data_IF_871474730153
#
_entry.id   IF_871474730153
#
_cell.length_a   1.000
_cell.length_b   1.000
_cell.length_c   1.000
_cell.angle_alpha   90.00
_cell.angle_beta   90.00
_cell.angle_gamma   90.00
#
_symmetry.space_group_name_H-M   'P 1'
#
loop_
_entity.id
_entity.type
_entity.pdbx_description
1 polymer ?
#
# COMPACT_ATOMS: atom_id res chain seq x y z
N UNK A 1 -16.82 56.53 28.24
CA UNK A 1 -15.42 56.32 27.89
C UNK A 1 -14.97 56.87 26.76
N UNK A 2 -14.28 57.99 26.71
CA UNK A 2 -13.91 58.47 25.70
C UNK A 2 -12.95 57.63 24.81
N UNK A 3 -13.12 57.51 23.59
CA UNK A 3 -11.96 56.86 22.79
C UNK A 3 -10.92 57.93 22.15
N UNK A 4 -9.91 57.97 22.94
CA UNK A 4 -9.28 59.43 22.36
C UNK A 4 -7.74 58.28 21.38
N UNK A 5 -7.76 58.83 20.26
CA UNK A 5 -6.99 58.71 19.60
C UNK A 5 -5.20 59.11 19.97
N UNK A 6 -4.39 58.21 19.72
CA UNK A 6 -3.17 58.92 19.94
C UNK A 6 -2.36 58.79 18.94
N UNK A 7 -2.24 60.02 18.51
CA UNK A 7 -1.37 60.72 17.48
C UNK A 7 -0.02 60.28 16.99
N UNK A 8 0.57 60.40 16.35
CA UNK A 8 1.96 60.15 15.36
C UNK A 8 2.37 58.73 16.14
N UNK A 9 1.49 58.00 16.37
CA UNK A 9 2.24 55.78 16.85
C UNK A 9 2.50 55.83 15.13
N UNK A 10 3.31 55.30 15.16
CA UNK A 10 4.21 54.51 14.20
C UNK A 10 3.14 52.93 14.01
N UNK A 11 3.22 52.76 12.84
CA UNK A 11 2.62 51.45 12.73
C UNK A 11 2.85 50.61 10.38
N UNK A 12 3.07 49.49 11.28
CA UNK A 12 3.77 48.77 10.02
C UNK A 12 2.55 48.59 9.04
N UNK A 13 2.49 48.39 7.88
CA UNK A 13 1.54 48.30 6.83
C UNK A 13 1.82 46.78 5.53
N UNK A 14 1.00 46.01 5.91
CA UNK A 14 1.00 45.36 5.18
C UNK A 14 0.77 45.38 3.81
N UNK A 15 1.03 44.86 2.58
CA UNK A 15 0.61 45.21 1.26
C UNK A 15 0.40 43.61 1.17
N UNK A 16 -0.89 43.40 0.80
CA UNK A 16 -1.11 41.86 0.03
C UNK A 16 -1.34 42.46 -1.74
N UNK A 17 -0.08 41.14 -2.37
CA UNK A 17 -0.62 41.67 -3.61
C UNK A 17 -1.47 39.97 -3.98
N UNK A 18 -1.82 40.51 -5.06
CA UNK A 18 -3.02 39.34 -6.25
C UNK A 18 -4.28 38.90 -5.45
N UNK A 19 -4.11 39.46 -4.43
CA UNK A 19 -5.54 38.94 -3.68
C UNK A 19 -7.07 39.24 -3.47
N UNK A 20 -7.95 38.41 -4.02
CA UNK A 20 -9.32 38.93 -3.88
C UNK A 20 -10.03 39.84 -2.75
N UNK A 21 -10.88 40.22 -3.05
CA UNK A 21 -11.81 40.52 -1.38
C UNK A 21 -11.68 39.47 -0.34
N UNK A 22 -12.02 38.30 -1.04
CA UNK A 22 -12.74 37.45 -0.31
C UNK A 22 -11.15 36.85 1.02
N UNK A 23 -10.56 36.31 0.24
CA UNK A 23 -8.95 35.66 0.71
C UNK A 23 -8.16 36.96 1.20
N UNK A 24 -8.48 38.24 0.75
CA UNK A 24 -8.21 39.64 1.57
C UNK A 24 -8.75 39.30 3.62
N UNK A 25 -9.89 39.39 3.25
CA UNK A 25 -10.79 38.78 4.91
C UNK A 25 -10.58 37.80 5.06
N UNK A 26 -10.36 36.49 4.99
CA UNK A 26 -9.76 35.42 5.48
C UNK A 26 -8.42 35.75 6.15
N UNK A 27 -7.23 36.42 5.56
CA UNK A 27 -6.71 36.87 6.26
C UNK A 27 -6.58 38.29 7.71
N UNK A 28 -7.07 39.07 7.13
CA UNK A 28 -8.03 39.59 8.11
C UNK A 28 -8.66 39.33 9.23
N UNK A 29 -9.19 38.57 9.32
CA UNK A 29 -10.29 37.35 10.21
C UNK A 29 -8.71 36.27 11.11
N UNK A 30 -7.71 36.14 10.38
CA UNK A 30 -6.52 35.13 11.32
C UNK A 30 -5.84 36.35 12.07
N UNK A 31 -5.67 37.55 12.05
CA UNK A 31 -5.03 38.41 12.62
C UNK A 31 -6.02 38.86 13.86
N UNK A 32 -7.45 38.94 13.59
CA UNK A 32 -8.28 39.11 14.63
C UNK A 32 -8.17 38.50 15.83
N UNK A 33 -7.97 36.75 15.53
CA UNK A 33 -8.21 35.97 16.57
C UNK A 33 -6.67 35.59 17.06
N UNK A 34 -5.51 35.43 16.37
CA UNK A 34 -4.29 35.98 16.83
C UNK A 34 -4.06 37.08 18.45
N UNK A 35 -4.33 36.51 19.68
CA UNK A 35 -4.31 37.58 20.59
C UNK A 35 -3.19 38.19 21.01
N UNK A 36 -2.01 36.95 20.82
CA UNK A 36 -0.78 37.13 21.60
C UNK A 36 0.79 37.59 21.03
N UNK A 37 0.14 38.07 19.64
CA UNK A 37 1.78 38.22 18.71
C UNK A 37 1.66 39.35 17.99
N UNK A 38 0.74 39.65 17.66
CA UNK A 38 0.65 41.49 16.67
C UNK A 38 -0.88 41.81 16.86
N UNK A 39 -1.03 43.34 17.03
CA UNK A 39 -2.22 43.88 17.01
C UNK A 39 -2.67 44.19 16.23
N UNK A 40 -3.67 43.48 15.61
CA UNK A 40 -4.36 44.48 14.01
C UNK A 40 -4.81 45.99 14.55
N UNK A 41 -4.79 46.58 14.05
CA UNK A 41 -5.03 48.47 14.08
C UNK A 41 -6.47 48.98 13.03
N UNK A 42 -6.17 47.83 11.79
CA UNK A 42 -7.08 48.11 10.88
C UNK A 42 -7.07 47.43 9.94
N UNK A 43 -7.62 48.18 8.52
CA UNK A 43 -7.81 48.23 7.17
C UNK A 43 -7.83 49.28 6.77
N UNK A 44 -6.95 49.14 5.92
CA UNK A 44 -6.49 50.33 4.76
C UNK A 44 -6.93 50.46 3.13
N UNK A 45 -6.91 51.13 2.63
CA UNK A 45 -6.78 51.37 1.04
C UNK A 45 -5.58 51.85 0.47
N UNK A 46 -4.71 51.51 -0.51
CA UNK A 46 -3.91 52.55 -1.03
C UNK A 46 -4.56 53.28 -2.30
N UNK A 47 -4.19 54.57 -1.95
CA UNK A 47 -5.15 55.66 -2.63
C UNK A 47 -5.22 55.50 -4.14
N UNK A 48 -3.69 55.16 -4.55
CA UNK A 48 -3.79 55.43 -6.25
C UNK A 48 -4.35 54.01 -6.78
N UNK A 49 -3.26 52.52 -6.19
CA UNK A 49 -3.72 51.28 -6.52
C UNK A 49 -4.78 50.92 -5.88
N UNK A 50 -5.40 51.26 -5.16
CA UNK A 50 -6.88 50.31 -4.63
C UNK A 50 -6.70 49.05 -4.12
N UNK A 51 -5.52 48.82 -3.97
CA UNK A 51 -4.83 47.67 -3.19
C UNK A 51 -5.19 47.95 -1.53
N UNK A 52 -5.75 46.48 -1.18
CA UNK A 52 -5.99 46.71 0.40
C UNK A 52 -5.07 46.49 1.18
N UNK A 53 -4.77 46.97 2.69
CA UNK A 53 -3.44 47.02 3.37
C UNK A 53 -4.24 47.06 4.35
N UNK A 54 -2.98 46.47 5.24
CA UNK A 54 -3.61 45.97 6.64
C UNK A 54 -2.62 46.53 7.30
N UNK A 55 -3.35 47.47 8.55
CA UNK A 55 -2.71 48.38 9.32
C UNK A 55 -2.32 47.40 10.83
N UNK A 56 -1.14 47.33 11.68
CA UNK A 56 -0.34 46.54 12.33
C UNK A 56 -0.06 47.66 13.49
N UNK A 57 0.25 47.35 14.68
CA UNK A 57 1.07 47.97 15.91
C UNK A 57 2.65 48.00 15.33
N UNK A 58 2.90 48.96 15.15
CA UNK A 58 4.28 49.01 15.13
C UNK A 58 4.94 48.77 16.82
N UNK A 59 5.52 47.31 16.76
CA UNK A 59 6.56 46.93 17.76
C UNK A 59 7.64 47.06 17.47
N UNK A 60 8.54 48.07 18.02
CA UNK A 60 10.07 47.80 18.41
C UNK A 60 10.78 46.58 18.27
N UNK A 61 11.12 46.32 17.29
CA UNK A 61 12.12 45.33 16.68
C UNK A 61 12.95 44.42 17.68
N UNK A 62 12.65 44.29 18.66
CA UNK A 62 13.41 43.29 19.48
C UNK A 62 12.94 42.13 20.47
N UNK A 63 12.86 40.93 20.13
CA UNK A 63 13.04 39.47 20.66
C UNK A 63 11.36 39.18 20.04
N UNK A 64 11.11 39.46 19.15
CA UNK A 64 9.22 38.68 18.70
C UNK A 64 9.84 38.57 17.02
N UNK A 65 11.07 39.14 16.23
CA UNK A 65 11.30 38.59 15.11
C UNK A 65 11.61 37.13 14.98
N UNK A 66 11.64 35.95 15.89
CA UNK A 66 11.85 34.92 15.62
C UNK A 66 10.82 34.00 14.52
N UNK A 67 9.43 34.46 14.95
CA UNK A 67 8.65 33.68 13.87
C UNK A 67 8.09 33.69 13.10
N UNK A 68 8.25 35.27 12.43
CA UNK A 68 7.87 35.42 10.76
C UNK A 68 8.85 35.31 9.99
N UNK A 69 8.17 35.11 8.80
CA UNK A 69 9.33 35.02 7.65
C UNK A 69 9.41 36.39 7.07
N UNK A 70 10.97 36.42 6.81
CA UNK A 70 11.35 37.81 6.19
C UNK A 70 10.99 37.90 4.84
N UNK A 71 10.46 37.11 4.02
CA UNK A 71 9.91 36.96 3.12
C UNK A 71 8.70 37.89 2.67
N UNK A 72 7.59 36.89 3.37
CA UNK A 72 6.30 37.27 2.95
C UNK A 72 5.60 37.36 4.62
N UNK A 73 6.33 38.12 5.29
CA UNK A 73 5.91 39.01 6.65
C UNK A 73 4.70 37.72 7.22
N UNK A 74 4.32 36.26 6.97
CA UNK A 74 3.81 35.43 7.51
C UNK A 74 4.35 34.71 8.08
N UNK A 75 3.69 33.83 9.52
CA UNK A 75 4.47 33.23 10.44
C UNK A 75 4.94 32.06 9.76
N UNK A 76 6.17 31.74 10.13
CA UNK A 76 6.79 30.41 9.39
C UNK A 76 6.16 28.96 9.86
N UNK A 77 6.01 27.92 8.88
CA UNK A 77 5.26 26.84 9.06
C UNK A 77 6.08 25.89 9.87
N UNK A 78 7.26 26.15 9.91
CA UNK A 78 8.81 25.84 10.90
C UNK A 78 9.41 26.65 11.11
N UNK A 79 8.73 27.69 12.87
CA UNK A 79 9.64 28.82 13.15
C UNK A 79 10.67 27.87 13.75
N UNK A 80 11.40 26.64 14.36
CA UNK A 80 12.93 26.30 14.62
C UNK A 80 13.73 26.10 13.97
N UNK A 81 13.19 25.64 12.39
CA UNK A 81 14.69 26.19 11.02
C UNK A 81 13.86 27.39 10.66
N UNK A 82 13.27 28.17 10.94
CA UNK A 82 12.35 29.65 9.94
C UNK A 82 12.09 29.24 8.54
N UNK A 83 11.35 28.07 8.47
CA UNK A 83 10.96 27.77 7.08
C UNK A 83 9.93 28.04 6.29
N UNK A 84 9.40 28.84 5.76
CA UNK A 84 8.15 29.23 5.30
C UNK A 84 8.15 28.29 3.91
N UNK A 85 6.81 27.96 4.05
CA UNK A 85 6.12 26.91 2.99
C UNK A 85 5.56 27.44 1.82
N UNK A 86 5.11 28.97 2.12
CA UNK A 86 4.54 29.75 0.93
C UNK A 86 5.79 30.40 0.03
N UNK A 87 6.63 30.62 0.51
CA UNK A 87 7.66 31.68 0.66
C UNK A 87 8.87 30.46 -0.44
N UNK A 88 8.92 29.08 0.20
CA UNK A 88 9.58 28.18 -0.09
C UNK A 88 8.70 27.22 -1.38
N UNK A 89 7.69 26.82 -1.64
CA UNK A 89 6.63 26.47 -2.80
C UNK A 89 6.86 27.60 -3.77
N UNK A 90 6.58 28.52 -3.76
CA UNK A 90 7.38 29.39 -5.21
C UNK A 90 8.48 29.94 -5.87
N UNK A 91 9.37 29.06 -4.86
CA UNK A 91 10.55 28.73 -5.73
C UNK A 91 10.75 27.28 -6.47
N UNK A 92 10.07 26.36 -6.19
CA UNK A 92 9.98 25.16 -6.67
C UNK A 92 9.40 25.36 -8.01
N UNK A 93 10.39 25.95 -8.85
CA UNK A 93 10.19 25.80 -10.15
C UNK A 93 10.42 24.84 -11.15
N UNK A 94 9.50 23.09 -11.44
CA UNK A 94 9.34 22.15 -11.25
C UNK A 94 9.84 21.90 -12.40
N UNK A 95 10.80 20.99 -12.71
CA UNK A 95 11.02 19.85 -13.58
C UNK A 95 9.36 19.23 -14.12
N UNK A 96 8.82 19.62 -14.63
CA UNK A 96 7.39 18.85 -15.01
C UNK A 96 7.76 17.60 -16.20
N UNK A 97 6.90 17.27 -16.41
CA UNK A 97 6.98 15.91 -17.65
C UNK A 97 5.91 16.61 -18.70
N UNK A 98 6.28 16.22 -20.06
CA UNK A 98 5.01 16.46 -21.55
C UNK A 98 3.61 16.18 -20.69
N UNK A 99 3.60 15.23 -19.82
CA UNK A 99 2.52 14.69 -19.59
C UNK A 99 1.75 15.35 -18.23
N UNK A 100 0.49 15.69 -18.67
CA UNK A 100 -0.30 16.56 -17.66
C UNK A 100 -0.88 16.01 -16.36
N UNK A 101 -1.68 14.29 -16.92
CA UNK A 101 -1.60 13.97 -15.63
C UNK A 101 -0.16 13.19 -14.64
N UNK A 102 0.92 13.39 -14.79
CA UNK A 102 1.95 12.92 -14.63
C UNK A 102 2.24 14.39 -13.38
N UNK A 103 1.87 15.66 -13.82
CA UNK A 103 2.52 17.24 -12.99
C UNK A 103 1.21 17.45 -12.50
N UNK A 104 0.38 16.82 -12.40
CA UNK A 104 -1.10 17.03 -11.58
C UNK A 104 -0.53 15.81 -10.43
N UNK A 105 -0.02 14.78 -10.45
CA UNK A 105 0.29 13.92 -9.65
C UNK A 105 1.33 14.77 -8.67
N UNK A 106 2.86 15.44 -9.54
CA UNK A 106 3.71 16.13 -8.96
C UNK A 106 3.31 17.60 -7.94
N UNK A 107 2.29 17.94 -8.48
CA UNK A 107 1.92 19.14 -8.06
C UNK A 107 1.21 18.33 -6.51
N UNK A 108 0.25 17.53 -6.35
CA UNK A 108 -0.25 16.86 -5.31
C UNK A 108 0.45 16.24 -4.14
N UNK A 109 1.67 15.95 -4.90
CA UNK A 109 2.12 15.33 -3.93
C UNK A 109 3.16 16.26 -3.48
N UNK A 110 3.66 17.77 -3.66
CA UNK A 110 4.40 18.55 -3.21
C UNK A 110 3.34 19.38 -2.52
N UNK A 111 2.43 19.70 -2.66
CA UNK A 111 1.04 20.23 -1.85
C UNK A 111 1.51 19.73 -0.74
N UNK A 112 1.32 18.15 -0.34
CA UNK A 112 1.92 17.44 0.92
C UNK A 112 2.61 18.29 2.10
N UNK A 113 3.87 18.90 1.26
CA UNK A 113 5.42 19.36 1.87
C UNK A 113 4.71 20.36 2.83
N UNK A 114 5.05 20.08 4.15
CA UNK A 114 4.78 21.29 5.38
C UNK A 114 5.88 21.10 6.55
N UNK A 115 7.15 20.26 6.42
CA UNK A 115 8.51 20.40 7.14
C UNK A 115 9.44 21.16 5.93
N UNK A 116 11.12 21.01 6.06
CA UNK A 116 12.06 21.50 5.68
C UNK A 116 12.43 20.18 5.42
N UNK A 117 12.09 19.12 6.22
CA UNK A 117 12.68 17.91 6.32
C UNK A 117 12.29 16.87 5.01
N UNK A 118 11.12 17.02 4.61
CA UNK A 118 9.81 16.61 3.85
C UNK A 118 10.98 16.11 2.63
N UNK A 119 10.40 15.72 1.65
CA UNK A 119 11.42 15.07 0.24
C UNK A 119 10.72 16.04 -0.72
N UNK A 120 11.05 16.81 -1.71
CA UNK A 120 10.94 17.17 -2.27
C UNK A 120 10.52 15.75 -3.71
N UNK A 121 9.20 15.99 -4.13
CA UNK A 121 8.71 14.52 -4.98
C UNK A 121 8.87 15.63 -6.48
N UNK A 122 9.69 14.63 -7.21
CA UNK A 122 9.53 15.31 -9.22
C UNK A 122 9.94 14.80 -9.92
N UNK A 123 9.74 15.10 -11.08
CA UNK A 123 10.16 14.33 -11.98
C UNK A 123 11.76 14.36 -12.35
N UNK A 124 12.05 13.71 -12.82
CA UNK A 124 13.49 12.97 -13.07
C UNK A 124 13.69 12.16 -14.41
N UNK A 125 14.56 13.59 -15.11
CA UNK A 125 14.65 12.97 -16.51
C UNK A 125 15.75 11.49 -17.36
N UNK A 126 15.41 10.88 -17.02
CA UNK A 126 15.69 9.13 -17.54
C UNK A 126 17.49 9.32 -17.53
N UNK A 127 18.07 9.82 -18.31
CA UNK A 127 19.31 10.36 -18.43
C UNK A 127 20.08 10.22 -17.14
N UNK A 128 19.50 11.13 -16.43
CA UNK A 128 20.27 11.45 -15.09
C UNK A 128 20.64 10.41 -14.08
N UNK A 129 20.28 8.84 -14.65
CA UNK A 129 20.76 7.69 -13.58
C UNK A 129 21.95 7.24 -14.94
N UNK A 130 22.89 7.29 -13.88
CA UNK A 130 24.33 6.09 -14.33
C UNK A 130 24.60 5.22 -13.30
N UNK A 131 25.18 4.02 -13.78
CA UNK A 131 25.99 3.16 -13.17
C UNK A 131 24.68 2.03 -12.63
N UNK A 132 23.88 1.87 -13.92
CA UNK A 132 22.41 1.09 -13.61
C UNK A 132 22.83 -0.32 -13.29
N UNK A 133 22.27 -1.09 -12.42
CA UNK A 133 22.64 -2.64 -11.93
C UNK A 133 21.12 -3.24 -11.39
N UNK A 134 20.86 -4.32 -12.05
CA UNK A 134 19.59 -5.04 -11.43
C UNK A 134 20.03 -5.68 -10.04
N UNK A 135 18.90 -5.26 -9.33
CA UNK A 135 19.16 -6.29 -8.06
C UNK A 135 18.09 -6.89 -8.02
N UNK A 136 16.94 -6.48 -8.44
CA UNK A 136 15.29 -7.74 -7.90
C UNK A 136 14.88 -7.43 -9.28
N UNK A 137 14.21 -8.50 -9.70
CA UNK A 137 13.59 -9.34 -10.60
C UNK A 137 12.15 -9.91 -9.98
N UNK A 138 10.73 -9.15 -10.59
CA UNK A 138 9.88 -10.43 -10.55
C UNK A 138 9.42 -10.31 -12.02
N UNK A 139 8.21 -11.19 -12.44
CA UNK A 139 7.50 -11.07 -13.74
C UNK A 139 6.64 -9.73 -13.98
N UNK A 140 6.60 -8.16 -12.77
CA UNK A 140 5.89 -7.44 -13.61
C UNK A 140 6.91 -6.15 -13.28
N UNK A 141 7.91 -6.11 -12.17
CA UNK A 141 8.94 -5.70 -11.96
C UNK A 141 10.14 -5.91 -12.13
N UNK A 142 10.99 -4.57 -12.37
CA UNK A 142 12.43 -4.88 -12.78
C UNK A 142 12.68 -3.91 -11.56
N UNK A 143 13.62 -3.96 -10.59
CA UNK A 143 14.71 -3.00 -9.38
C UNK A 143 15.93 -2.98 -9.77
N UNK A 144 16.25 -2.29 -10.11
CA UNK A 144 17.64 -1.59 -10.17
C UNK A 144 17.91 -0.73 -9.40
N UNK A 145 19.59 -1.06 -8.98
CA UNK A 145 20.40 0.27 -8.18
C UNK A 145 20.85 1.32 -9.34
N UNK A 146 21.09 2.28 -8.59
CA UNK A 146 21.55 3.58 -9.66
C UNK A 146 22.54 4.79 -9.28
N UNK A 147 23.17 5.21 -9.51
CA UNK A 147 23.17 6.75 -9.47
C UNK A 147 22.45 7.96 -9.47
N UNK A 148 21.97 8.69 -9.00
CA UNK A 148 21.27 10.07 -9.73
C UNK A 148 22.28 11.25 -9.23
N UNK A 149 22.87 11.30 -11.09
CA UNK A 149 23.95 12.54 -11.10
C UNK A 149 23.87 13.73 -10.41
N UNK A 150 22.35 14.61 -10.31
CA UNK A 150 21.96 15.64 -9.94
C UNK A 150 21.69 15.59 -8.35
N UNK A 151 20.75 14.29 -7.84
CA UNK A 151 20.27 13.91 -6.90
C UNK A 151 19.06 14.78 -6.19
N UNK A 152 18.22 14.21 -5.22
CA UNK A 152 17.53 14.67 -4.98
C UNK A 152 17.59 16.26 -4.21
N UNK A 153 16.51 17.18 -4.55
CA UNK A 153 16.52 18.27 -3.34
C UNK A 153 16.33 18.21 -1.94
N UNK A 154 17.21 18.58 -1.41
CA UNK A 154 16.72 19.18 0.17
C UNK A 154 17.15 20.16 0.93
N UNK A 155 16.30 20.67 1.94
CA UNK A 155 16.37 21.82 2.24
C UNK A 155 17.57 22.03 3.39
N UNK A 156 18.85 23.07 3.14
CA UNK A 156 20.14 23.32 3.95
C UNK A 156 19.97 24.63 4.82
N UNK A 157 18.57 24.75 5.34
CA UNK A 157 18.43 26.03 6.18
C UNK A 157 18.31 27.24 5.12
N UNK A 158 18.72 27.83 4.40
CA UNK A 158 18.28 28.82 3.55
C UNK A 158 17.29 28.50 2.39
N UNK A 159 17.88 27.38 1.80
CA UNK A 159 17.11 27.45 0.43
C UNK A 159 17.58 26.03 -0.12
N UNK A 160 16.49 25.27 -1.74
CA UNK A 160 16.38 24.05 -1.59
C UNK A 160 17.89 24.06 -2.37
N UNK A 161 18.38 22.67 -2.47
CA UNK A 161 19.62 22.39 -2.94
C UNK A 161 19.68 20.97 -3.06
N UNK A 162 20.41 20.38 -4.44
CA UNK A 162 20.77 19.04 -4.70
C UNK A 162 21.57 18.26 -3.81
N UNK A 163 21.13 17.28 -3.62
CA UNK A 163 22.89 16.40 -3.20
C UNK A 163 22.87 15.58 -4.00
N UNK A 164 23.90 15.82 -4.66
CA UNK A 164 24.68 14.91 -6.12
C UNK A 164 25.09 14.07 -5.85
N UNK A 165 25.22 12.69 -7.31
CA UNK A 165 25.44 11.31 -7.36
C UNK A 165 25.09 10.48 -5.67
N UNK A 166 23.70 10.52 -5.34
CA UNK A 166 23.03 9.75 -4.34
C UNK A 166 23.00 8.35 -5.31
N UNK A 167 23.15 7.46 -4.51
CA UNK A 167 22.27 6.18 -4.76
C UNK A 167 21.20 5.98 -4.69
N UNK A 168 20.27 5.62 -5.76
CA UNK A 168 19.04 5.48 -5.77
C UNK A 168 18.41 4.08 -6.02
N UNK A 169 17.10 3.42 -5.48
CA UNK A 169 16.65 2.13 -6.39
C UNK A 169 15.74 3.04 -7.30
N UNK A 170 15.51 2.31 -8.54
CA UNK A 170 14.53 2.20 -9.65
C UNK A 170 14.02 1.60 -9.13
N UNK A 171 12.49 1.64 -9.48
CA UNK A 171 11.31 0.00 -9.70
C UNK A 171 10.77 0.38 -11.10
N UNK A 172 11.39 -0.07 -11.96
CA UNK A 172 10.45 -0.09 -13.22
C UNK A 172 9.60 -1.25 -13.42
N UNK A 173 8.27 -0.36 -14.06
CA UNK A 173 6.79 -1.22 -13.94
C UNK A 173 6.68 -1.64 -15.58
N UNK A 174 6.88 -2.89 -15.62
CA UNK A 174 6.67 -3.06 -17.21
C UNK A 174 4.89 -3.29 -17.19
N UNK A 175 4.62 -3.22 -18.96
CA UNK A 175 3.31 -3.77 -19.29
C UNK A 175 2.46 -2.05 -19.05
N UNK A 176 2.96 -1.43 -18.02
CA UNK A 176 1.63 -0.31 -17.65
C UNK A 176 1.47 0.37 -18.60
N UNK A 177 2.33 0.63 -19.49
CA UNK A 177 1.87 1.62 -20.97
C UNK A 177 0.58 1.94 -20.99
N UNK A 178 -0.64 1.37 -20.86
CA UNK A 178 -1.50 1.47 -20.93
C UNK A 178 -3.22 1.60 -19.74
N UNK A 179 -2.53 1.46 -18.20
CA UNK A 179 -3.07 1.94 -17.18
C UNK A 179 -2.16 2.69 -16.28
N UNK A 180 -1.78 3.94 -17.01
CA UNK A 180 -1.17 5.21 -16.00
C UNK A 180 -2.14 5.67 -14.65
N UNK A 181 -3.72 5.19 -14.51
CA UNK A 181 -4.01 5.64 -13.21
C UNK A 181 -4.11 4.42 -11.84
N UNK A 182 -2.95 2.78 -12.87
CA UNK A 182 -2.90 1.73 -11.69
C UNK A 182 -1.34 2.40 -11.21
N UNK A 183 -0.77 2.83 -11.58
CA UNK A 183 0.89 3.96 -11.62
C UNK A 183 0.43 4.69 -10.48
N UNK A 184 -0.31 5.66 -11.07
CA UNK A 184 -0.08 7.01 -9.66
C UNK A 184 -1.22 6.19 -8.60
N UNK A 185 -1.69 5.02 -8.65
CA UNK A 185 -2.24 4.63 -7.66
C UNK A 185 -1.42 4.25 -6.51
N UNK A 186 -0.18 3.22 -7.12
CA UNK A 186 1.10 2.76 -6.40
C UNK A 186 1.97 4.11 -5.98
N UNK A 187 1.88 5.01 -6.82
CA UNK A 187 2.76 5.91 -6.20
C UNK A 187 2.24 6.70 -5.18
N UNK A 188 0.63 7.10 -4.44
CA UNK A 188 -0.07 7.59 -3.77
C UNK A 188 -0.28 6.56 -2.82
N UNK A 189 -0.24 5.32 -3.61
CA UNK A 189 0.21 4.30 -1.72
C UNK A 189 1.40 4.59 -1.01
N UNK A 190 2.68 4.18 -1.91
CA UNK A 190 3.69 4.39 -1.30
C UNK A 190 4.08 6.09 -0.37
N UNK A 191 2.96 6.98 -0.30
CA UNK A 191 3.40 8.26 -0.14
C UNK A 191 1.91 8.44 0.94
N UNK A 192 0.72 7.78 0.90
CA UNK A 192 0.29 7.51 2.23
C UNK A 192 0.60 6.46 3.19
N UNK A 193 1.24 5.53 3.20
CA UNK A 193 1.93 4.36 4.20
C UNK A 193 2.12 5.02 5.45
N UNK A 194 1.53 5.48 6.62
CA UNK A 194 2.24 5.84 8.02
C UNK A 194 3.39 5.16 8.29
N UNK A 195 4.39 4.90 7.48
CA UNK A 195 6.14 3.78 7.55
C UNK A 195 6.53 4.60 6.60
N UNK A 196 7.29 5.61 6.64
CA UNK A 196 8.65 5.72 6.34
C UNK A 196 9.34 5.58 4.92
N UNK A 197 8.52 4.04 4.22
CA UNK A 197 9.15 4.64 2.47
C UNK A 197 8.81 5.92 1.90
N UNK A 198 10.50 6.59 1.48
CA UNK A 198 10.54 7.68 1.00
C UNK A 198 10.51 7.72 -0.43
N UNK A 199 9.81 8.23 -1.33
CA UNK A 199 9.97 7.95 -2.65
C UNK A 199 10.42 9.65 -3.01
N UNK A 200 11.47 9.73 -4.03
CA UNK A 200 12.06 10.91 -4.49
C UNK A 200 11.08 11.62 -5.61
N UNK A 201 10.48 10.96 -6.55
CA UNK A 201 10.00 11.07 -7.70
C UNK A 201 9.29 9.76 -8.71
N UNK A 202 9.33 10.42 -9.63
CA UNK A 202 9.03 9.48 -11.16
C UNK A 202 9.81 10.13 -12.49
N UNK A 203 9.98 8.89 -13.25
CA UNK A 203 10.12 9.25 -14.51
C UNK A 203 10.15 8.14 -15.40
N UNK A 204 10.29 8.13 -16.81
CA UNK A 204 10.04 7.07 -17.39
C UNK A 204 10.97 7.10 -18.63
N UNK A 205 11.43 5.43 -18.74
CA UNK A 205 12.18 4.91 -19.86
C UNK A 205 12.20 6.15 -21.22
N UNK A 206 12.54 6.42 -21.54
CA UNK A 206 12.76 6.98 -23.40
C UNK A 206 12.13 6.11 -24.45
N UNK A 207 12.91 4.96 -23.83
CA UNK A 207 13.01 4.05 -25.11
C UNK A 207 11.87 2.93 -25.28
N UNK A 208 11.66 2.43 -23.46
CA UNK A 208 10.57 1.73 -23.29
C UNK A 208 8.65 2.19 -23.14
N UNK A 209 9.22 3.57 -22.53
CA UNK A 209 7.71 4.63 -21.98
C UNK A 209 7.53 3.68 -20.98
N UNK A 210 8.30 3.06 -20.06
CA UNK A 210 7.87 2.35 -18.71
C UNK A 210 8.28 3.61 -17.87
N UNK A 211 6.77 3.53 -17.04
CA UNK A 211 7.16 4.28 -15.90
C UNK A 211 7.93 3.65 -14.75
N UNK A 212 8.77 4.91 -13.93
CA UNK A 212 9.47 4.68 -13.00
C UNK A 212 9.59 5.11 -11.60
N UNK A 213 9.70 4.37 -10.75
CA UNK A 213 9.33 4.85 -9.02
C UNK A 213 10.99 4.89 -8.49
N UNK A 214 11.37 6.42 -8.28
CA UNK A 214 12.52 6.53 -7.53
C UNK A 214 12.86 6.64 -6.31
N UNK A 215 12.77 5.60 -5.59
CA UNK A 215 13.04 5.33 -3.74
C UNK A 215 14.92 5.74 -3.39
N UNK A 216 14.74 6.41 -2.31
CA UNK A 216 16.10 6.85 -1.71
C UNK A 216 16.96 5.29 -1.37
N UNK A 217 18.15 5.45 -1.39
CA UNK A 217 18.64 4.14 -1.61
C UNK A 217 19.32 3.67 0.18
N UNK A 218 19.23 4.94 0.73
CA UNK A 218 19.60 4.30 2.59
C UNK A 218 18.46 3.69 2.70
N UNK A 219 17.13 3.21 2.35
CA UNK A 219 16.52 1.81 3.04
C UNK A 219 16.63 0.48 2.03
N UNK A 220 17.69 0.73 1.40
CA UNK A 220 18.26 -0.24 0.96
C UNK A 220 19.36 -1.93 0.98
N UNK A 221 20.37 -0.53 2.10
CA UNK A 221 21.76 -1.17 2.64
C UNK A 221 21.45 -1.13 4.46
N UNK A 222 20.80 -0.37 4.75
CA UNK A 222 20.42 -0.51 6.37
C UNK A 222 19.16 -1.10 6.84
N UNK A 223 18.62 -0.34 6.17
CA UNK A 223 16.97 -1.35 6.49
C UNK A 223 16.73 -2.43 5.66
N UNK A 224 17.41 -2.53 4.56
CA UNK A 224 17.14 -3.72 3.75
C UNK A 224 16.60 -5.38 4.43
N UNK A 225 16.74 -5.37 5.50
CA UNK A 225 16.00 -6.47 5.87
C UNK A 225 14.43 -6.59 6.68
N UNK A 226 13.82 -5.21 6.20
CA UNK A 226 12.62 -4.97 6.44
C UNK A 226 11.48 -5.02 4.78
N UNK A 227 12.48 -4.53 3.43
CA UNK A 227 11.57 -4.62 2.04
C UNK A 227 11.74 -5.91 1.52
N UNK A 228 10.85 -5.78 0.63
CA UNK A 228 10.96 -6.68 -0.39
C UNK A 228 11.71 -6.66 -1.54
N UNK A 229 13.04 -7.21 -1.94
CA UNK A 229 13.76 -6.78 -2.70
C UNK A 229 13.06 -7.33 -3.81
N UNK A 230 12.46 -7.72 -4.35
CA UNK A 230 11.30 -8.07 -5.53
C UNK A 230 10.56 -6.83 -5.81
N UNK A 231 9.68 -6.57 -4.98
CA UNK A 231 8.51 -5.63 -5.27
C UNK A 231 8.97 -4.08 -4.62
N UNK A 232 9.95 -4.01 -3.59
CA UNK A 232 10.36 -2.93 -2.72
C UNK A 232 9.08 -2.55 -2.01
N UNK A 233 7.94 -3.37 -1.45
CA UNK A 233 7.46 -2.58 -0.44
C UNK A 233 7.81 -3.56 0.66
N UNK A 234 7.10 -3.30 1.98
CA UNK A 234 7.78 -3.81 3.17
C UNK A 234 7.13 -5.82 3.53
N UNK A 235 8.02 -6.57 4.12
CA UNK A 235 7.89 -7.24 4.28
C UNK A 235 6.56 -7.03 5.08
N UNK A 236 5.14 -8.32 4.99
CA UNK A 236 4.36 -8.61 5.94
C UNK A 236 4.69 -9.51 7.23
N UNK A 237 6.02 -9.70 7.13
CA UNK A 237 7.13 -10.39 7.91
C UNK A 237 8.35 -10.45 7.25
N UNK A 238 8.90 -9.64 8.53
CA UNK A 238 10.14 -9.18 8.20
C UNK A 238 11.13 -10.35 9.11
N UNK A 239 10.81 -10.72 9.70
CA UNK A 239 11.61 -12.45 10.25
C UNK A 239 11.61 -13.58 9.26
N UNK A 240 10.64 -13.56 8.54
CA UNK A 240 11.21 -14.43 7.75
C UNK A 240 10.54 -13.79 5.99
N UNK A 241 11.18 -12.56 5.78
CA UNK A 241 11.04 -12.05 4.77
C UNK A 241 9.61 -12.63 3.96
N UNK A 242 8.56 -12.57 4.36
CA UNK A 242 7.29 -13.04 3.55
C UNK A 242 6.62 -11.39 3.13
N UNK A 243 6.69 -11.53 2.49
CA UNK A 243 6.20 -10.34 1.07
C UNK A 243 4.07 -10.44 0.89
N UNK A 244 3.35 -10.30 1.59
CA UNK A 244 2.42 -10.74 1.12
C UNK A 244 1.68 -10.42 -0.42
N UNK A 245 1.96 -8.89 -1.18
CA UNK A 245 1.74 -8.43 -2.17
C UNK A 245 2.35 -9.44 -3.56
N UNK A 246 3.96 -9.74 -3.15
CA UNK A 246 4.29 -10.49 -4.32
C UNK A 246 3.86 -12.01 -4.11
N UNK A 247 3.20 -12.35 -3.04
CA UNK A 247 2.46 -13.53 -2.71
C UNK A 247 1.27 -13.58 -3.29
N UNK A 248 0.38 -12.67 -3.35
CA UNK A 248 -0.96 -12.51 -4.06
C UNK A 248 -0.88 -11.97 -5.77
N UNK A 249 0.39 -11.50 -6.28
CA UNK A 249 0.84 -11.75 -7.43
C UNK A 249 1.23 -12.90 -7.49
N UNK A 250 1.87 -13.47 -7.08
CA UNK A 250 2.34 -15.07 -7.94
C UNK A 250 0.94 -15.91 -7.78
N UNK A 251 -0.33 -15.94 -7.37
CA UNK A 251 -1.08 -16.06 -7.12
C UNK A 251 -2.05 -16.06 -7.75
N UNK A 252 -2.45 -14.74 -8.31
CA UNK A 252 -2.87 -14.27 -9.46
C UNK A 252 -2.18 -14.25 -10.74
N UNK A 253 -0.99 -14.69 -10.90
CA UNK A 253 -0.22 -15.31 -11.86
C UNK A 253 -0.15 -16.93 -12.40
N UNK A 254 -1.06 -17.28 -11.04
CA UNK A 254 -2.04 -18.94 -11.10
C UNK A 254 -3.02 -18.93 -11.88
N UNK A 255 -3.88 -18.40 -11.68
CA UNK A 255 -5.30 -18.41 -11.45
C UNK A 255 -5.86 -18.77 -12.86
N UNK A 256 -5.35 -18.70 -14.27
CA UNK A 256 -5.64 -19.56 -15.50
C UNK A 256 -5.16 -21.26 -15.01
N UNK A 257 -4.48 -21.36 -14.14
CA UNK A 257 -3.87 -22.66 -13.82
C UNK A 257 -4.99 -23.52 -13.00
N UNK A 258 -5.41 -22.85 -12.24
CA UNK A 258 -6.12 -23.26 -11.43
C UNK A 258 -7.99 -23.37 -11.42
N UNK A 259 -8.07 -23.57 -12.70
CA UNK A 259 -9.43 -23.82 -13.28
C UNK A 259 -10.15 -25.13 -13.27
N UNK A 260 -11.41 -25.27 -12.54
CA UNK A 260 -12.44 -25.89 -12.60
C UNK A 260 -13.00 -26.24 -13.70
N UNK A 261 -12.72 -25.44 -15.20
CA UNK A 261 -13.85 -25.22 -16.18
C UNK A 261 -15.51 -24.51 -15.37
N UNK A 262 -15.13 -24.21 -14.06
CA UNK A 262 -16.77 -23.38 -13.34
C UNK A 262 -16.34 -22.54 -12.87
N UNK A 263 -16.82 -21.27 -13.52
CA UNK A 263 -16.80 -19.61 -13.29
C UNK A 263 -16.62 -19.41 -12.26
N UNK A 264 -17.84 -19.81 -11.09
CA UNK A 264 -18.21 -20.04 -10.14
C UNK A 264 -17.57 -20.29 -8.81
N UNK A 265 -17.04 -21.98 -8.90
CA UNK A 265 -15.83 -22.36 -8.55
C UNK A 265 -14.00 -21.58 -8.27
N UNK A 266 -14.47 -21.08 -9.85
CA UNK A 266 -12.65 -20.14 -9.98
C UNK A 266 -13.06 -19.01 -9.21
N UNK A 267 -14.10 -18.58 -9.73
CA UNK A 267 -13.98 -16.67 -8.57
C UNK A 267 -14.13 -17.26 -7.15
N UNK A 268 -14.49 -18.07 -6.56
CA UNK A 268 -14.96 -18.59 -5.47
C UNK A 268 -13.14 -18.97 -4.44
N UNK A 269 -12.55 -19.59 -5.47
CA UNK A 269 -11.19 -19.73 -5.14
C UNK A 269 -10.61 -18.38 -5.11
N UNK A 270 -10.48 -17.64 -6.26
CA UNK A 270 -9.61 -16.90 -6.15
C UNK A 270 -9.61 -15.40 -5.29
N UNK A 271 -11.20 -16.10 -4.42
CA UNK A 271 -11.60 -14.89 -3.56
C UNK A 271 -10.89 -15.28 -2.06
N UNK A 272 -10.93 -16.18 -2.23
CA UNK A 272 -10.50 -17.10 -0.84
C UNK A 272 -8.30 -17.05 -1.01
N UNK A 273 -8.01 -16.91 -2.03
CA UNK A 273 -6.88 -17.18 -2.32
C UNK A 273 -6.29 -15.49 -2.00
N UNK A 274 -7.43 -14.70 -2.44
CA UNK A 274 -6.66 -12.74 -2.38
C UNK A 274 -6.89 -12.52 -0.74
N UNK A 275 -7.62 -13.84 0.52
CA UNK A 275 -8.04 -13.61 1.61
C UNK A 275 -6.67 -13.51 2.34
N UNK A 276 -5.74 -14.15 1.88
CA UNK A 276 -4.62 -14.54 3.05
C UNK A 276 -3.91 -13.55 3.52
N UNK A 277 -3.60 -13.55 4.89
CA UNK A 277 -2.86 -12.53 5.43
C UNK A 277 -1.95 -12.96 6.55
N UNK A 278 -1.68 -14.17 6.39
CA UNK A 278 -0.43 -14.84 7.24
C UNK A 278 0.34 -15.79 6.39
N UNK A 279 1.68 -15.83 7.13
CA UNK A 279 2.28 -17.18 6.16
C UNK A 279 2.86 -18.19 6.70
N UNK A 280 1.54 -18.44 7.51
CA UNK A 280 0.77 -19.65 8.10
C UNK A 280 -0.31 -20.10 7.24
N UNK A 281 -1.31 -19.19 6.70
CA UNK A 281 -2.50 -19.40 5.69
C UNK A 281 -2.23 -20.84 4.94
N UNK A 282 -2.97 -21.38 4.45
CA UNK A 282 -3.33 -22.28 3.43
C UNK A 282 -3.78 -21.36 2.68
N UNK A 283 -3.12 -21.89 0.89
CA UNK A 283 -3.85 -21.47 -0.48
C UNK A 283 -4.59 -22.76 -0.57
N UNK A 284 -5.86 -22.21 -0.69
CA UNK A 284 -6.61 -22.53 -1.09
C UNK A 284 -6.73 -23.16 -2.76
N UNK A 285 -6.86 -24.66 -2.87
CA UNK A 285 -6.89 -24.45 -4.63
C UNK A 285 -7.91 -25.66 -5.37
N UNK A 286 -7.79 -24.98 -6.56
CA UNK A 286 -8.37 -26.67 -7.27
C UNK A 286 -7.61 -27.45 -7.71
N UNK A 287 -7.75 -28.46 -7.61
CA UNK A 287 -7.14 -29.83 -7.59
C UNK A 287 -8.34 -30.62 -7.87
N UNK A 288 -7.23 -31.15 -9.69
CA UNK A 288 -7.66 -32.11 -10.37
C UNK A 288 -7.54 -33.75 -9.84
N UNK A 289 -8.42 -34.24 -9.97
CA UNK A 289 -9.13 -35.68 -9.64
C UNK A 289 -7.52 -36.38 -9.83
N UNK A 290 -7.09 -36.36 -10.85
CA UNK A 290 -6.19 -37.35 -11.31
C UNK A 290 -4.64 -36.90 -10.07
N UNK A 291 -4.46 -35.82 -9.46
CA UNK A 291 -3.97 -35.81 -8.50
C UNK A 291 -3.98 -36.89 -7.45
N UNK A 292 -4.69 -37.29 -7.52
CA UNK A 292 -5.08 -38.29 -6.11
C UNK A 292 -5.09 -39.96 -6.38
N UNK A 293 -3.97 -40.72 -5.49
CA UNK A 293 -4.12 -41.75 -5.57
C UNK A 293 -4.19 -42.84 -4.66
N UNK A 294 -3.99 -43.98 -4.74
CA UNK A 294 -4.34 -44.72 -3.77
C UNK A 294 -5.29 -44.50 -2.56
N UNK A 295 -6.49 -44.19 -3.33
CA UNK A 295 -7.85 -43.28 -3.04
C UNK A 295 -8.75 -44.92 -2.63
N UNK A 296 -9.00 -44.74 -1.00
CA UNK A 296 -9.84 -45.75 -0.21
C UNK A 296 -11.12 -45.19 0.56
N UNK A 297 -11.98 -45.61 -0.02
CA UNK A 297 -13.27 -45.11 0.83
C UNK A 297 -12.88 -45.43 2.27
N UNK A 298 -13.48 -44.64 3.34
CA UNK A 298 -13.65 -44.87 4.64
C UNK A 298 -14.67 -44.43 5.53
N UNK A 299 -15.41 -44.00 4.70
CA UNK A 299 -16.73 -43.72 5.76
C UNK A 299 -17.80 -43.08 4.40
N UNK A 300 -18.89 -43.64 4.90
CA UNK A 300 -19.92 -42.67 3.91
C UNK A 300 -21.24 -42.62 5.54
N UNK A 301 -22.05 -41.19 4.76
CA UNK A 301 -23.45 -40.90 5.69
C UNK A 301 -24.38 -40.84 4.38
N UNK A 302 -25.50 -40.34 4.58
CA UNK A 302 -26.61 -39.50 3.83
C UNK A 302 -26.21 -38.69 2.88
N UNK A 303 -25.23 -37.58 3.35
CA UNK A 303 -24.86 -36.59 2.66
C UNK A 303 -23.26 -36.94 2.26
N UNK A 304 -22.38 -37.48 2.52
CA UNK A 304 -21.22 -37.45 2.02
C UNK A 304 -20.68 -38.74 2.42
N UNK A 305 -19.37 -38.97 1.21
CA UNK A 305 -18.57 -40.11 1.28
C UNK A 305 -17.26 -39.83 1.34
N UNK A 306 -16.48 -40.25 2.27
CA UNK A 306 -14.99 -40.18 3.02
C UNK A 306 -14.11 -40.95 2.46
N UNK A 307 -13.16 -40.33 1.72
CA UNK A 307 -11.77 -41.35 1.46
C UNK A 307 -10.64 -40.87 1.78
N UNK A 308 -9.75 -41.80 1.96
CA UNK A 308 -8.32 -41.06 2.53
C UNK A 308 -7.56 -41.37 1.27
N UNK A 309 -6.72 -40.83 0.62
CA UNK A 309 -5.80 -40.44 0.00
C UNK A 309 -4.80 -40.04 -0.33
N UNK A 310 -4.04 -40.07 -1.33
CA UNK A 310 -2.48 -39.28 -1.01
C UNK A 310 -2.38 -38.84 -2.95
N UNK A 311 -2.39 -36.99 -2.69
CA UNK A 311 -2.36 -35.99 -3.56
C UNK A 311 -0.50 -35.85 -3.56
N UNK A 312 -0.56 -35.91 -4.86
CA UNK A 312 0.63 -36.36 -5.59
C UNK A 312 1.58 -35.38 -5.50
N UNK A 313 1.22 -34.05 -6.25
CA UNK A 313 1.79 -32.89 -5.88
C UNK A 313 1.76 -32.05 -4.78
N UNK A 314 1.21 -32.61 -3.62
CA UNK A 314 0.61 -31.64 -2.65
C UNK A 314 0.17 -30.52 -2.47
N UNK A 315 0.23 -29.97 -1.12
CA UNK A 315 -0.43 -28.24 -0.85
C UNK A 315 0.86 -27.65 -1.21
N UNK A 316 0.72 -26.24 -1.60
CA UNK A 316 1.79 -25.34 -1.37
C UNK A 316 1.59 -24.75 -0.10
N UNK A 317 3.06 -24.10 0.05
CA UNK A 317 3.09 -23.50 1.61
C UNK A 317 4.32 -22.41 1.10
N UNK A 318 4.42 -21.47 2.08
CA UNK A 318 6.05 -21.02 2.00
C UNK A 318 7.24 -21.51 2.88
N UNK A 319 7.84 -21.72 2.30
CA UNK A 319 9.03 -22.00 2.85
C UNK A 319 10.14 -21.50 3.44
N UNK A 320 10.29 -21.35 4.73
CA UNK A 320 11.29 -19.88 5.37
C UNK A 320 12.56 -20.21 5.35
N UNK A 321 13.26 -21.13 4.76
CA UNK A 321 14.74 -21.22 4.67
C UNK A 321 15.06 -20.87 3.25
N UNK A 322 13.88 -20.97 1.81
CA UNK A 322 14.31 -20.42 0.33
C UNK A 322 13.17 -19.31 0.32
N UNK A 323 12.73 -18.25 1.43
CA UNK A 323 11.72 -17.32 1.01
C UNK A 323 10.81 -17.40 -0.22
N UNK A 324 10.41 -18.67 -0.35
CA UNK A 324 9.68 -19.12 -2.05
C UNK A 324 8.12 -20.14 -1.61
N UNK A 325 7.08 -20.25 -2.30
CA UNK A 325 6.57 -20.88 -2.41
C UNK A 325 6.68 -22.43 -3.04
N UNK A 326 6.55 -23.56 -2.20
CA UNK A 326 7.03 -24.87 -2.52
C UNK A 326 5.73 -25.73 -2.17
N UNK A 327 6.11 -27.28 -3.11
CA UNK A 327 4.85 -28.15 -2.39
C UNK A 327 5.56 -29.07 -1.83
N UNK A 328 5.15 -29.57 -0.93
CA UNK A 328 5.25 -31.08 -0.41
C UNK A 328 4.56 -31.82 -0.90
N UNK A 329 5.04 -32.95 -1.76
CA UNK A 329 4.78 -33.92 -2.60
C UNK A 329 4.03 -35.33 -1.61
N UNK A 330 3.06 -35.98 -2.38
CA UNK A 330 2.42 -37.29 -1.53
C UNK A 330 2.08 -37.16 -0.28
N UNK A 331 1.80 -35.82 0.09
CA UNK A 331 0.66 -35.54 1.23
C UNK A 331 -0.54 -36.26 1.23
N UNK A 332 -0.45 -37.16 2.30
CA UNK A 332 -1.85 -38.08 3.14
C UNK A 332 -2.82 -36.82 2.98
N UNK A 333 -4.11 -37.15 2.38
CA UNK A 333 -5.44 -36.47 2.94
C UNK A 333 -6.51 -37.07 2.84
N UNK A 334 -7.33 -36.42 3.52
CA UNK A 334 -8.73 -36.64 3.61
C UNK A 334 -9.51 -36.03 2.29
N UNK A 335 -10.81 -36.93 1.12
CA UNK A 335 -11.77 -36.13 0.59
C UNK A 335 -12.76 -36.61 1.12
N UNK A 336 -13.64 -35.81 1.53
CA UNK A 336 -14.91 -35.45 1.58
C UNK A 336 -16.23 -35.35 0.12
N UNK A 337 -16.22 -35.67 -0.60
CA UNK A 337 -17.30 -36.08 -1.60
C UNK A 337 -18.81 -35.97 -1.04
N UNK A 338 -19.17 -34.70 -1.53
CA UNK A 338 -20.70 -34.56 -1.31
C UNK A 338 -22.12 -35.11 -2.04
N UNK A 339 -22.84 -35.62 -1.78
CA UNK A 339 -23.66 -36.70 -2.57
C UNK A 339 -24.29 -34.94 -3.26
N UNK A 340 -24.69 -35.20 -4.55
CA UNK A 340 -25.57 -34.05 -4.96
C UNK A 340 -25.13 -32.85 -5.18
N UNK A 341 -23.65 -32.64 -5.14
CA UNK A 341 -23.39 -31.73 -5.03
C UNK A 341 -23.38 -30.85 -6.44
N UNK A 342 -23.05 -31.18 -7.62
CA UNK A 342 -23.34 -30.90 -9.33
C UNK A 342 -24.48 -30.31 -8.96
N UNK A 343 -25.88 -30.26 -8.81
CA UNK A 343 -26.99 -29.64 -8.97
C UNK A 343 -27.07 -28.21 -7.87
N UNK A 344 -26.41 -28.11 -7.15
CA UNK A 344 -26.68 -27.13 -6.28
C UNK A 344 -25.01 -26.15 -5.88
N UNK A 345 -24.75 -26.28 -7.26
CA UNK A 345 -23.08 -25.78 -7.00
C UNK A 345 -23.14 -24.09 -5.50
N UNK A 346 -24.56 -23.12 -5.68
CA UNK A 346 -23.88 -22.62 -4.60
C UNK A 346 -24.49 -22.44 -2.97
N UNK A 347 -25.04 -23.81 -3.02
CA UNK A 347 -25.03 -24.59 -1.86
C UNK A 347 -23.68 -25.66 -1.40
N UNK A 348 -22.57 -25.54 -2.24
CA UNK A 348 -21.88 -26.59 -2.22
C UNK A 348 -20.74 -25.81 -1.74
N UNK A 349 -20.95 -24.33 -2.30
CA UNK A 349 -20.13 -23.17 -1.69
C UNK A 349 -20.28 -22.57 -1.01
N UNK A 350 -21.52 -22.44 -0.08
CA UNK A 350 -22.04 -22.16 1.06
C UNK A 350 -21.80 -22.96 2.14
N UNK A 351 -21.68 -24.65 1.82
CA UNK A 351 -21.46 -25.48 2.61
C UNK A 351 -19.78 -25.44 2.83
N UNK A 352 -18.75 -25.03 2.11
CA UNK A 352 -17.24 -24.54 1.98
C UNK A 352 -16.96 -23.79 3.01
N UNK A 353 -17.87 -22.65 2.53
CA UNK A 353 -17.95 -21.35 3.60
C UNK A 353 -18.10 -21.00 4.66
N UNK A 354 -18.61 -21.65 4.93
CA UNK A 354 -19.54 -22.26 6.64
C UNK A 354 -18.25 -23.53 7.29
N UNK A 355 -17.57 -24.25 6.57
CA UNK A 355 -16.84 -25.21 6.90
C UNK A 355 -15.43 -24.09 7.05
N UNK A 356 -15.45 -23.31 6.37
CA UNK A 356 -13.60 -22.37 6.75
C UNK A 356 -14.25 -21.29 7.87
N UNK A 357 -15.29 -20.88 7.79
CA UNK A 357 -15.43 -19.92 8.43
C UNK A 357 -15.33 -20.54 10.54
N UNK A 358 -16.22 -21.35 10.31
CA UNK A 358 -16.31 -22.03 11.92
C UNK A 358 -15.49 -22.40 12.79
N UNK A 359 -15.28 -21.55 13.45
CA UNK A 359 -14.04 -21.33 14.43
C UNK A 359 -14.00 -22.82 15.15
N UNK A 360 -14.99 -23.90 15.50
CA UNK A 360 -15.17 -25.13 15.72
C UNK A 360 -14.38 -26.81 14.87
N UNK A 361 -13.92 -25.51 13.36
CA UNK A 361 -13.57 -26.70 12.18
C UNK A 361 -12.22 -25.93 12.06
N UNK A 362 -11.52 -25.22 13.10
CA UNK A 362 -10.13 -24.90 12.73
C UNK A 362 -9.22 -26.24 12.62
N UNK A 363 -9.55 -27.34 13.61
CA UNK A 363 -9.29 -28.34 13.04
C UNK A 363 -8.89 -29.13 11.78
N UNK A 364 -9.54 -29.12 10.89
CA UNK A 364 -9.20 -29.60 9.68
C UNK A 364 -8.54 -28.50 8.60
N UNK A 365 -7.47 -28.40 8.94
CA UNK A 365 -7.11 -27.38 7.53
C UNK A 365 -7.80 -27.79 5.78
N UNK A 366 -8.08 -27.17 5.72
CA UNK A 366 -8.51 -27.27 3.93
C UNK A 366 -8.03 -26.49 2.87
N UNK A 367 -7.52 -27.87 2.32
CA UNK A 367 -6.72 -27.69 0.84
C UNK A 367 -7.51 -26.82 -0.15
N UNK A 368 -8.19 -27.43 -0.17
CA UNK A 368 -9.58 -26.62 -1.61
C UNK A 368 -10.41 -27.56 -1.93
N UNK A 369 -11.10 -27.79 -3.03
CA UNK A 369 -11.75 -28.36 -3.63
C UNK A 369 -11.60 -29.78 -4.86
N UNK A 370 -11.99 -30.19 -5.25
CA UNK A 370 -11.79 -31.14 -6.64
C UNK A 370 -13.21 -31.34 -7.10
N UNK A 371 -13.22 -32.26 -8.01
CA UNK A 371 -14.45 -33.17 -8.56
C UNK A 371 -14.55 -34.42 -8.64
N UNK A 372 -15.37 -35.12 -8.72
CA UNK A 372 -15.20 -36.22 -8.58
C UNK A 372 -15.56 -36.58 -10.33
N UNK A 373 -14.92 -37.07 -11.17
CA UNK A 373 -15.29 -37.41 -12.49
C UNK A 373 -16.26 -38.62 -13.03
N UNK A 374 -16.07 -40.00 -12.43
CA UNK A 374 -17.80 -40.24 -12.59
C UNK A 374 -18.95 -39.39 -12.08
N UNK A 375 -19.11 -39.12 -10.93
CA UNK A 375 -20.09 -38.55 -10.42
C UNK A 375 -20.47 -37.25 -10.50
N UNK A 376 -19.73 -36.46 -10.80
CA UNK A 376 -19.64 -35.04 -10.91
C UNK A 376 -19.99 -33.90 -9.63
N UNK A 377 -19.65 -35.04 -8.65
CA UNK A 377 -19.96 -34.58 -7.41
C UNK A 377 -18.43 -34.01 -6.62
N UNK A 378 -18.50 -32.81 -6.11
CA UNK A 378 -17.54 -31.97 -5.83
C UNK A 378 -17.28 -32.47 -4.23
N UNK A 379 -15.89 -31.97 -4.27
CA UNK A 379 -15.00 -32.68 -3.01
C UNK A 379 -14.40 -31.84 -2.36
N UNK A 380 -14.68 -31.83 -0.92
CA UNK A 380 -13.54 -31.05 -0.10
C UNK A 380 -12.47 -31.19 0.27
N UNK A 381 -11.32 -31.32 0.06
CA UNK A 381 -10.22 -31.78 0.15
C UNK A 381 -9.10 -31.19 1.42
N UNK A 382 -8.95 -32.17 2.56
CA UNK A 382 -8.87 -31.81 4.38
C UNK A 382 -7.52 -32.37 4.29
N UNK A 383 -6.81 -31.71 4.98
CA UNK A 383 -5.45 -32.36 5.89
C UNK A 383 -6.05 -33.72 6.58
N UNK A 384 -5.10 -34.18 6.00
CA UNK A 384 -5.02 -35.83 6.87
C UNK A 384 -4.24 -35.95 8.40
N UNK A 385 -5.59 -35.95 9.11
CA UNK A 385 -5.36 -36.03 10.55
C UNK A 385 -5.87 -37.18 11.29
N UNK A 386 -5.01 -37.81 12.02
CA UNK A 386 -5.75 -38.55 13.18
C UNK A 386 -5.93 -38.19 14.02
N UNK A 387 -7.77 -38.74 13.93
CA UNK A 387 -9.18 -37.89 14.96
C UNK A 387 -8.32 -38.88 16.54
N UNK A 388 -7.31 -38.68 16.61
CA UNK A 388 -7.10 -39.48 18.24
C UNK A 388 -7.14 -38.12 19.11
N UNK A 389 -6.81 -36.83 19.11
CA UNK A 389 -6.91 -35.84 20.54
C UNK A 389 -7.55 -35.10 20.34
N UNK A 390 -9.30 -35.31 19.93
CA UNK A 390 -10.25 -34.76 20.70
C UNK A 390 -11.59 -36.06 20.41
N UNK A 391 -11.17 -37.31 21.04
CA UNK A 391 -12.33 -38.38 20.79
C UNK A 391 -13.67 -38.53 21.67
N UNK A 392 -14.27 -37.52 21.29
CA UNK A 392 -15.75 -37.29 22.22
C UNK A 392 -16.70 -36.61 21.06
N UNK A 393 -16.60 -35.19 20.59
CA UNK A 393 -17.54 -34.94 20.08
C UNK A 393 -17.33 -34.50 18.34
N UNK A 394 -16.97 -35.60 17.91
CA UNK A 394 -16.67 -36.11 16.23
C UNK A 394 -16.69 -37.01 15.35
N UNK A 395 -17.95 -36.97 14.42
CA UNK A 395 -18.26 -38.25 13.73
C UNK A 395 -16.94 -38.95 12.92
N UNK A 396 -16.43 -39.92 13.46
CA UNK A 396 -15.17 -40.51 12.08
C UNK A 396 -15.80 -41.04 10.94
N UNK A 397 -17.14 -41.47 10.56
CA UNK A 397 -17.60 -41.50 9.43
C UNK A 397 -17.85 -40.79 8.57
N UNK A 398 -18.13 -39.43 9.14
CA UNK A 398 -18.52 -38.37 8.51
C UNK A 398 -18.04 -36.45 8.65
N UNK A 399 -16.93 -36.68 9.50
CA UNK A 399 -16.03 -35.41 9.45
C UNK A 399 -16.89 -34.56 9.75
N UNK A 400 -17.78 -34.79 10.78
CA UNK A 400 -19.01 -33.30 11.10
C UNK A 400 -19.07 -33.65 12.75
N UNK A 401 -19.44 -32.84 13.37
CA UNK A 401 -19.69 -32.33 15.15
C UNK A 401 -20.95 -33.36 15.26
N UNK A 402 -20.96 -33.99 16.50
CA UNK A 402 -22.15 -34.65 16.85
C UNK A 402 -23.16 -33.42 17.59
N UNK A 403 -24.16 -33.07 17.33
CA UNK A 403 -25.04 -32.56 17.71
C UNK A 403 -25.59 -32.65 19.43
N UNK A 404 -25.18 -34.05 19.28
CA UNK A 404 -25.82 -34.77 20.84
C UNK A 404 -24.57 -35.72 21.03
N UNK A 405 -23.57 -34.83 21.88
CA UNK A 405 -22.07 -35.36 21.94
C UNK A 405 -22.24 -36.98 23.02
N UNK A 406 -23.73 -36.30 23.77
CA UNK A 406 -23.57 -38.28 24.71
C UNK A 406 -23.56 -39.22 23.81
N UNK A 407 -24.78 -39.41 22.79
CA UNK A 407 -25.57 -40.04 21.94
C UNK A 407 -24.73 -40.73 20.76
N UNK A 408 -24.04 -38.96 20.65
CA UNK A 408 -22.70 -39.38 19.27
C UNK A 408 -23.91 -39.39 17.83
N UNK A 409 -25.18 -38.72 17.47
CA UNK A 409 -25.80 -38.04 16.58
C UNK A 409 -25.33 -36.70 16.07
#
# INVERSE_FOLDING_TARGET
MELRRIPNRNVSLKHLQNTNINEFLTKVKTYLTNTDNCKMYGISQHPDTKKFIIVLQDKYYIEYNKNYCERCNDIYTNIKYKWCNPCQMDNLKLNFSENKIINDLILEMQLKINSPFDRVFEWVPCNQFNDIKEIGKDDYDIVYSAIWKDGPLYYNGKKWTRKSNTKVALKCLYNLQNNINEFLNQVRNHSTSTHNIQIYGISQNSNTNDYIIIFESKYCEEYSKRCCEKCMEKYTNIMYKWCKPCHINYLKKNFETWTSDNKKIDDFIQKMQLEIDNLQDMIFEWIPYNQFYKVKKTGRNDIATIYSAIWKNGPLHYNYSKNELIRKSNKKITLKCLHNSRSTINEFINKVNNFLTNKDNIIFKTYGISQNPDTGNYIIVLQDKYYKEYGKSYCKQCIGKYTDIENKW
#
